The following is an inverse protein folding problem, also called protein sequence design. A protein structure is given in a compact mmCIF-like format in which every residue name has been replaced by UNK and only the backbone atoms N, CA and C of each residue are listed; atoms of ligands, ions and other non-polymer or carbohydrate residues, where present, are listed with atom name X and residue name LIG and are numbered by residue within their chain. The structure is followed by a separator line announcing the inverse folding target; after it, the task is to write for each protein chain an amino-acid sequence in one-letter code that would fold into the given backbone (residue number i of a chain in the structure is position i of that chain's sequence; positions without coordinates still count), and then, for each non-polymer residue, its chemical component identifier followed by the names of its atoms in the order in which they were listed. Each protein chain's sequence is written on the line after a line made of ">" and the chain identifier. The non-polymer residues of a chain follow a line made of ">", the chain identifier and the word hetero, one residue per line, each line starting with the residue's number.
data_IF_345173816838
#
_entry.id   IF_345173816838
#
_cell.length_a   1.000
_cell.length_b   1.000
_cell.length_c   1.000
_cell.angle_alpha   90.00
_cell.angle_beta   90.00
_cell.angle_gamma   90.00
#
_symmetry.space_group_name_H-M   'P 1'
#
loop_
_entity.id
_entity.type
_entity.pdbx_description
1 polymer ?
#
# COMPACT_ATOMS: atom_id res chain seq x y z
N UNK A 1 -17.69 23.64 -20.73
CA UNK A 1 -16.88 22.96 -19.45
C UNK A 1 -17.48 21.92 -18.95
N UNK A 2 -16.72 20.76 -19.54
CA UNK A 2 -17.52 19.58 -19.26
C UNK A 2 -17.07 18.95 -17.71
N UNK A 3 -17.79 18.97 -16.64
CA UNK A 3 -17.70 18.26 -15.32
C UNK A 3 -17.01 16.95 -15.38
N UNK A 4 -16.02 16.66 -14.41
CA UNK A 4 -15.25 15.81 -14.66
C UNK A 4 -16.23 14.94 -14.04
N UNK A 5 -15.97 13.69 -14.29
CA UNK A 5 -16.76 12.60 -13.32
C UNK A 5 -16.07 11.95 -11.80
N UNK A 6 -16.63 12.34 -11.40
CA UNK A 6 -16.42 12.38 -9.57
C UNK A 6 -16.83 10.66 -9.44
N UNK A 7 -15.87 9.59 -9.26
CA UNK A 7 -16.07 8.27 -8.89
C UNK A 7 -15.12 7.72 -8.25
N UNK A 8 -14.99 6.97 -7.39
CA UNK A 8 -14.08 5.61 -6.70
C UNK A 8 -13.87 4.63 -7.26
N UNK A 9 -13.83 4.32 -8.50
CA UNK A 9 -13.79 3.18 -9.11
C UNK A 9 -12.00 2.87 -9.23
N UNK A 10 -11.18 3.67 -9.00
CA UNK A 10 -9.89 3.76 -9.37
C UNK A 10 -9.46 3.49 -7.69
N UNK A 11 -10.12 3.75 -6.81
CA UNK A 11 -9.30 3.62 -5.06
C UNK A 11 -9.30 2.23 -4.47
N UNK A 12 -7.80 1.75 -4.64
CA UNK A 12 -7.62 0.75 -4.02
C UNK A 12 -7.88 0.94 -2.20
N UNK A 13 -8.08 -0.50 -1.87
CA UNK A 13 -8.37 -0.30 -0.45
C UNK A 13 -6.87 -0.22 0.28
N UNK A 14 -7.15 0.72 1.20
CA UNK A 14 -5.83 1.17 2.04
C UNK A 14 -6.36 -0.05 3.71
N UNK A 15 -5.41 -0.08 3.98
CA UNK A 15 -4.92 -1.13 5.11
C UNK A 15 -3.79 -0.39 6.29
N UNK A 16 -4.10 0.05 7.54
CA UNK A 16 -2.99 0.30 8.16
C UNK A 16 -3.48 0.33 9.88
N UNK A 17 -2.31 0.48 10.53
CA UNK A 17 -2.14 0.55 11.73
C UNK A 17 -2.75 2.43 12.12
N UNK A 18 -3.66 2.85 13.09
CA UNK A 18 -3.54 4.04 13.61
C UNK A 18 -2.63 4.34 15.30
N UNK A 19 -1.96 4.89 15.57
CA UNK A 19 -1.62 5.21 16.84
C UNK A 19 -2.31 6.26 17.30
N UNK A 20 -3.13 5.50 18.63
CA UNK A 20 -3.61 6.34 19.60
C UNK A 20 -3.65 7.45 20.44
N UNK A 21 -3.89 8.72 19.98
CA UNK A 21 -3.50 9.87 20.65
C UNK A 21 -4.76 10.50 22.19
N UNK A 22 -4.35 10.27 23.37
CA UNK A 22 -5.32 11.61 23.83
C UNK A 22 -5.75 12.73 23.35
N UNK A 23 -7.17 12.80 23.62
CA UNK A 23 -7.59 14.15 23.91
C UNK A 23 -7.38 14.76 24.98
N UNK A 24 -7.48 15.59 24.94
CA UNK A 24 -6.70 16.91 26.31
C UNK A 24 -8.12 16.81 27.71
N UNK A 25 -9.18 15.97 27.31
CA UNK A 25 -9.82 15.82 28.15
C UNK A 25 -9.93 14.51 29.01
N UNK A 26 -9.19 13.61 28.51
CA UNK A 26 -9.21 11.89 28.63
C UNK A 26 -8.02 11.38 30.69
N UNK A 27 -9.10 11.07 30.81
CA UNK A 27 -8.38 10.58 32.52
C UNK A 27 -6.69 9.33 32.08
N UNK A 28 -5.91 9.63 32.59
CA UNK A 28 -5.14 9.61 32.75
C UNK A 28 -5.07 7.63 32.50
N UNK A 29 -5.56 7.05 33.08
CA UNK A 29 -5.58 5.70 33.41
C UNK A 29 -6.37 4.55 32.36
N UNK A 30 -7.61 5.50 32.09
CA UNK A 30 -8.21 5.28 30.45
C UNK A 30 -7.55 5.18 29.41
N UNK A 31 -6.78 6.56 29.30
CA UNK A 31 -6.05 6.54 28.13
C UNK A 31 -4.55 5.21 28.27
N UNK A 32 -3.99 4.98 29.30
CA UNK A 32 -3.15 4.15 29.46
C UNK A 32 -3.66 2.44 28.78
N UNK A 33 -5.08 2.36 28.96
CA UNK A 33 -5.71 1.10 28.92
C UNK A 33 -5.94 0.69 27.11
N UNK A 34 -6.08 1.71 27.17
CA UNK A 34 -6.79 2.13 25.22
C UNK A 34 -5.31 2.52 24.38
N UNK A 35 -4.60 3.13 24.85
CA UNK A 35 -3.07 3.23 24.22
C UNK A 35 -2.31 2.02 23.96
N UNK A 36 -1.80 0.72 24.45
CA UNK A 36 -1.88 -0.51 25.04
C UNK A 36 -2.66 -1.22 23.76
N UNK A 37 -3.78 -0.49 22.96
CA UNK A 37 -4.29 -1.29 22.05
C UNK A 37 -3.77 -0.93 20.41
N UNK A 38 -3.77 -1.81 19.89
CA UNK A 38 -3.38 -1.38 18.11
C UNK A 38 -4.94 -1.36 17.76
N UNK A 39 -4.71 -0.39 17.25
CA UNK A 39 -5.95 0.03 16.24
C UNK A 39 -5.59 -0.13 14.70
N UNK A 40 -6.11 -1.06 14.03
CA UNK A 40 -5.71 -1.22 12.76
C UNK A 40 -7.68 -0.51 11.66
N UNK A 41 -7.00 0.23 10.85
CA UNK A 41 -7.99 0.94 10.15
C UNK A 41 -8.31 0.05 8.91
N UNK A 42 -9.12 0.12 8.01
CA UNK A 42 -9.76 0.23 6.37
C UNK A 42 -9.96 1.16 5.66
N UNK A 43 -9.69 1.18 4.80
CA UNK A 43 -10.44 2.34 3.96
C UNK A 43 -10.96 1.71 2.54
N UNK A 44 -11.72 1.58 2.18
CA UNK A 44 -12.12 0.70 1.01
C UNK A 44 -13.69 1.83 0.28
N UNK A 45 -13.62 1.26 -0.66
CA UNK A 45 -15.21 2.02 -1.71
C UNK A 45 -16.17 0.95 -0.94
N UNK A 46 -17.30 0.87 -0.95
CA UNK A 46 -18.68 0.69 -0.96
C UNK A 46 -19.20 0.19 -2.24
N UNK A 47 -18.94 1.28 -3.18
CA UNK A 47 -18.90 1.25 -4.42
C UNK A 47 -18.63 2.82 -5.38
N UNK A 48 -18.99 2.64 -6.29
CA UNK A 48 -18.19 4.36 -7.04
C UNK A 48 -18.59 4.82 -7.02
N UNK A 49 -19.43 5.31 -5.65
CA UNK A 49 -19.74 6.88 -5.45
C UNK A 49 -20.11 7.01 -3.44
N UNK A 50 -19.22 6.00 -3.20
CA UNK A 50 -19.56 5.59 -1.36
C UNK A 50 -17.69 5.41 -1.10
N UNK A 51 -17.17 5.97 -0.14
CA UNK A 51 -15.87 5.37 0.49
C UNK A 51 -16.12 5.43 1.78
N UNK A 52 -15.75 4.12 2.40
CA UNK A 52 -16.04 3.30 4.00
C UNK A 52 -14.24 3.87 4.41
N UNK A 53 -14.29 4.26 5.62
CA UNK A 53 -13.44 3.87 6.51
C UNK A 53 -13.57 3.52 7.98
N UNK A 54 -13.00 2.45 8.38
CA UNK A 54 -13.46 1.62 9.39
C UNK A 54 -12.12 1.63 10.37
N UNK A 55 -12.38 2.01 11.50
CA UNK A 55 -11.17 1.96 12.47
C UNK A 55 -11.79 1.03 13.82
N UNK A 56 -10.97 -0.12 14.24
CA UNK A 56 -11.63 -1.28 15.29
C UNK A 56 -9.86 -1.83 15.93
N UNK A 57 -10.24 -1.85 17.32
CA UNK A 57 -9.62 -2.69 18.16
C UNK A 57 -9.66 -3.87 18.05
N UNK A 58 -10.57 -4.72 17.36
CA UNK A 58 -11.16 -6.07 17.37
C UNK A 58 -12.41 -6.33 18.26
N UNK A 59 -12.16 -5.88 19.30
CA UNK A 59 -12.45 -6.19 20.70
C UNK A 59 -13.95 -5.54 21.47
N UNK A 60 -14.00 -4.38 21.65
CA UNK A 60 -15.03 -3.27 22.33
C UNK A 60 -15.03 -2.21 21.59
N UNK A 61 -14.11 -1.57 20.50
CA UNK A 61 -14.43 -0.36 20.04
C UNK A 61 -13.83 -0.75 18.10
N UNK A 62 -15.45 -0.38 17.46
CA UNK A 62 -15.11 -0.20 16.31
C UNK A 62 -15.96 1.60 15.56
N UNK A 63 -15.37 2.02 15.02
CA UNK A 63 -15.58 3.14 14.78
C UNK A 63 -15.63 3.55 12.69
N UNK A 64 -16.80 4.02 11.93
CA UNK A 64 -16.65 4.18 11.34
C UNK A 64 -16.80 5.25 10.12
N UNK A 65 -16.86 6.27 9.19
CA UNK A 65 -17.16 6.73 8.60
C UNK A 65 -17.70 6.61 7.40
N UNK A 66 -18.39 6.98 6.35
CA UNK A 66 -19.18 6.70 5.15
C UNK A 66 -18.96 8.23 4.27
N UNK A 67 -18.07 8.04 3.12
CA UNK A 67 -18.15 9.49 2.38
C UNK A 67 -18.71 9.52 1.16
N UNK A 68 -19.70 10.37 0.72
CA UNK A 68 -20.34 10.18 -0.29
C UNK A 68 -19.01 10.76 -1.08
N UNK A 69 -19.45 11.10 -2.64
CA UNK A 69 -18.34 11.78 -3.37
C UNK A 69 -18.31 13.36 -3.48
N UNK A 70 -19.60 14.01 -3.02
CA UNK A 70 -20.09 15.39 -2.21
C UNK A 70 -19.29 15.72 -1.19
N UNK A 71 -19.59 14.76 -0.07
CA UNK A 71 -18.48 15.00 0.95
C UNK A 71 -16.99 14.74 0.80
N UNK A 72 -16.73 14.38 0.02
CA UNK A 72 -15.12 13.93 -0.33
C UNK A 72 -14.81 15.21 -1.24
N UNK A 73 -15.17 15.86 -1.93
CA UNK A 73 -15.03 16.70 -2.34
C UNK A 73 -14.82 18.48 -1.76
N UNK A 74 -15.78 18.27 -0.63
CA UNK A 74 -16.17 18.94 -0.06
C UNK A 74 -14.61 19.09 1.49
N UNK A 75 -14.54 17.58 1.54
CA UNK A 75 -13.22 17.52 2.17
C UNK A 75 -11.89 18.01 1.57
N UNK A 76 -11.84 17.77 0.22
CA UNK A 76 -10.79 18.44 -0.69
C UNK A 76 -10.49 19.64 -0.61
N UNK A 77 -11.51 20.66 -0.54
CA UNK A 77 -11.78 22.17 -0.56
C UNK A 77 -11.29 22.11 1.06
N UNK A 78 -11.97 21.60 1.85
CA UNK A 78 -11.32 22.34 3.36
C UNK A 78 -9.82 21.73 3.78
N UNK A 79 -9.19 20.58 3.03
CA UNK A 79 -7.89 20.33 2.86
C UNK A 79 -7.32 21.27 2.49
N UNK A 80 -7.62 22.12 1.37
CA UNK A 80 -7.23 23.02 0.24
C UNK A 80 -5.99 22.39 -0.38
N UNK A 81 -5.86 21.24 -1.42
CA UNK A 81 -5.34 20.83 -2.06
C UNK A 81 -5.62 21.29 -3.43
N UNK A 82 -5.60 21.53 -4.22
CA UNK A 82 -5.97 22.11 -5.75
C UNK A 82 -5.00 20.76 -6.79
N UNK A 83 -5.95 20.91 -7.71
CA UNK A 83 -5.52 19.20 -8.40
C UNK A 83 -7.10 19.04 -8.57
N UNK A 84 -7.06 17.73 -9.71
CA UNK A 84 -7.89 16.88 -10.59
C UNK A 84 -8.26 15.83 -9.15
N UNK A 85 -10.11 15.70 -9.67
CA UNK A 85 -10.70 14.68 -8.45
C UNK A 85 -9.58 13.82 -7.84
N UNK A 86 -8.65 12.80 -9.02
CA UNK A 86 -7.77 11.72 -8.97
C UNK A 86 -6.42 12.07 -8.46
N UNK A 87 -6.24 13.08 -8.16
CA UNK A 87 -4.97 13.80 -7.83
C UNK A 87 -5.45 13.51 -5.91
N UNK A 88 -6.33 14.22 -5.98
CA UNK A 88 -6.73 14.16 -4.49
C UNK A 88 -7.50 12.92 -3.47
N UNK A 89 -7.71 11.84 -4.47
CA UNK A 89 -8.08 10.40 -3.75
C UNK A 89 -6.66 9.33 -3.99
N UNK A 90 -5.62 10.27 -4.68
CA UNK A 90 -4.28 9.77 -4.48
C UNK A 90 -3.55 10.45 -3.03
N UNK A 91 -3.63 11.40 -3.26
CA UNK A 91 -2.83 11.93 -1.93
C UNK A 91 -3.80 11.51 -0.65
N UNK A 92 -5.08 11.18 -0.75
CA UNK A 92 -5.85 10.81 0.17
C UNK A 92 -5.25 9.20 0.77
N UNK A 93 -5.16 8.47 -0.46
CA UNK A 93 -5.04 6.94 0.00
C UNK A 93 -3.24 7.20 0.37
N UNK A 94 -2.57 7.76 -0.42
CA UNK A 94 -0.86 8.10 -0.06
C UNK A 94 -0.90 8.81 1.76
N UNK A 95 -1.81 9.84 2.11
CA UNK A 95 -1.77 9.62 3.20
C UNK A 95 -2.53 8.72 4.47
N UNK A 96 -2.85 7.94 4.20
CA UNK A 96 -3.20 6.67 4.64
C UNK A 96 -2.70 5.84 4.81
N UNK A 97 -1.69 5.60 3.54
CA UNK A 97 -0.37 4.40 3.35
C UNK A 97 0.74 4.79 3.82
N UNK A 98 0.98 6.05 3.66
CA UNK A 98 2.08 6.32 3.76
C UNK A 98 2.86 7.44 5.18
N UNK A 99 1.49 7.66 5.63
CA UNK A 99 1.52 8.72 6.51
C UNK A 99 1.86 8.24 7.82
N UNK A 100 1.69 9.50 8.63
CA UNK A 100 1.43 9.22 10.15
C UNK A 100 0.04 9.22 10.11
N UNK A 101 -0.50 8.14 10.54
CA UNK A 101 -2.37 8.01 11.53
C UNK A 101 -2.36 7.80 12.58
N UNK A 102 -3.25 8.92 12.78
CA UNK A 102 -3.22 9.34 14.49
C UNK A 102 -4.78 8.70 14.60
N UNK A 103 -5.23 8.20 15.64
CA UNK A 103 -6.84 7.79 15.66
C UNK A 103 -6.94 9.05 17.99
N UNK A 104 -7.34 10.06 17.31
CA UNK A 104 -8.06 10.73 18.83
C UNK A 104 -8.60 9.62 19.59
N UNK A 105 -9.49 9.72 20.63
CA UNK A 105 -10.63 9.21 21.16
C UNK A 105 -10.93 9.96 22.01
N UNK A 106 -12.64 10.23 21.80
CA UNK A 106 -13.31 11.41 22.75
C UNK A 106 -14.26 10.87 23.14
N UNK A 107 -14.93 11.47 24.27
CA UNK A 107 -16.41 11.69 24.88
C UNK A 107 -16.24 10.12 25.86
N UNK A 108 -15.18 9.90 26.84
CA UNK A 108 -15.38 9.12 27.86
C UNK A 108 -15.78 9.60 28.86
N UNK A 109 -16.22 8.95 29.31
CA UNK A 109 -17.46 9.18 30.61
C UNK A 109 -16.52 9.00 31.62
N UNK A 110 -16.03 10.02 32.68
CA UNK A 110 -14.64 9.28 33.70
C UNK A 110 -15.97 9.09 35.13
N UNK A 111 -17.29 8.31 35.14
CA UNK A 111 -17.73 7.95 35.69
C UNK A 111 -18.62 6.66 35.43
N UNK A 112 -17.95 5.23 36.02
CA UNK A 112 -18.17 4.10 36.19
C UNK A 112 -18.66 3.08 35.23
N UNK A 113 -17.66 2.61 34.21
CA UNK A 113 -17.51 1.86 33.55
C UNK A 113 -17.01 1.93 32.30
N UNK A 114 -15.93 0.73 32.26
CA UNK A 114 -14.89 0.31 31.06
C UNK A 114 -14.72 1.63 29.86
N UNK A 115 -13.47 2.71 29.96
CA UNK A 115 -13.20 3.73 29.08
C UNK A 115 -14.34 3.58 27.72
N UNK A 116 -15.48 3.54 27.65
CA UNK A 116 -16.10 3.55 26.26
C UNK A 116 -16.13 4.93 25.07
N UNK A 117 -14.85 4.97 25.04
CA UNK A 117 -14.74 6.13 23.72
C UNK A 117 -16.38 6.32 22.87
N UNK A 118 -17.04 7.76 22.46
CA UNK A 118 -18.25 7.37 21.87
C UNK A 118 -17.77 8.23 20.12
N UNK A 119 -16.78 8.52 20.15
CA UNK A 119 -16.21 9.41 19.22
C UNK A 119 -15.30 8.82 18.72
N UNK A 120 -14.58 8.93 17.96
CA UNK A 120 -12.52 8.89 17.39
C UNK A 120 -12.84 10.21 16.39
N UNK A 121 -11.46 10.33 16.19
CA UNK A 121 -11.17 11.17 14.96
C UNK A 121 -9.78 10.20 14.54
N UNK A 122 -9.10 10.17 13.23
CA UNK A 122 -8.64 9.66 12.13
C UNK A 122 -8.14 11.00 11.46
N UNK A 123 -6.52 11.24 11.61
CA UNK A 123 -5.85 12.52 11.29
C UNK A 123 -4.76 11.35 10.43
N UNK A 124 -4.79 11.97 8.98
CA UNK A 124 -3.62 11.24 8.35
C UNK A 124 -2.79 12.28 7.61
N UNK A 125 -1.81 11.95 7.94
CA UNK A 125 -0.39 12.75 7.31
C UNK A 125 0.58 12.33 6.75
N UNK A 126 0.78 12.77 5.03
CA UNK A 126 1.33 12.02 4.41
C UNK A 126 3.09 12.30 4.83
N UNK A 127 3.28 13.75 4.82
CA UNK A 127 4.19 14.31 4.97
C UNK A 127 4.12 16.14 5.75
N UNK A 128 5.77 16.05 6.28
CA UNK A 128 5.66 17.16 7.09
C UNK A 128 5.75 18.52 5.85
N UNK A 129 4.70 19.95 6.13
CA UNK A 129 4.70 20.41 5.18
C UNK A 129 3.57 20.72 4.46
N UNK A 130 2.75 19.05 4.43
CA UNK A 130 1.45 19.50 3.43
C UNK A 130 -0.02 19.48 4.31
N UNK A 131 -0.62 19.57 4.32
CA UNK A 131 -2.18 19.51 5.00
C UNK A 131 -2.43 18.07 4.98
N UNK A 132 -2.93 18.18 6.28
CA UNK A 132 -3.58 16.79 7.07
C UNK A 132 -5.07 16.88 6.96
N UNK A 133 -5.21 15.38 6.34
CA UNK A 133 -6.62 14.92 6.66
C UNK A 133 -7.24 14.67 7.62
N UNK A 134 -8.39 15.07 8.11
CA UNK A 134 -9.03 15.17 9.20
C UNK A 134 -10.23 14.56 9.12
N UNK A 135 -10.37 12.63 9.62
CA UNK A 135 -11.96 12.52 9.50
C UNK A 135 -12.90 12.11 11.09
N UNK A 136 -13.65 12.65 11.21
CA UNK A 136 -14.85 12.02 12.35
C UNK A 136 -15.38 11.06 11.98
N UNK A 137 -14.90 10.20 13.23
CA UNK A 137 -16.04 8.54 13.09
C UNK A 137 -16.65 8.71 14.01
N UNK A 138 -17.56 7.99 13.43
CA UNK A 138 -18.58 7.45 14.55
C UNK A 138 -18.86 6.48 15.18
N UNK A 139 -18.77 6.13 16.26
CA UNK A 139 -19.37 4.60 17.12
C UNK A 139 -19.82 3.28 16.43
N UNK A 140 -19.89 2.40 16.39
CA UNK A 140 -20.83 1.60 15.80
C UNK A 140 -21.15 1.01 17.35
N UNK A 141 -22.27 0.13 17.26
CA UNK A 141 -22.74 -0.64 18.66
C UNK A 141 -22.87 -2.15 17.63
N UNK A 142 -22.23 -3.15 18.81
CA UNK A 142 -21.99 -4.41 18.77
C UNK A 142 -22.40 -5.34 17.50
N UNK A 143 -23.82 -5.25 16.70
CA UNK A 143 -24.49 -5.96 16.11
C UNK A 143 -23.54 -5.13 14.44
N UNK A 144 -23.68 -4.28 14.62
CA UNK A 144 -23.27 -3.35 13.26
C UNK A 144 -21.75 -3.03 12.93
N UNK A 145 -21.13 -3.39 14.68
CA UNK A 145 -19.28 -3.57 14.53
C UNK A 145 -19.24 -5.25 14.11
N UNK A 146 -20.06 -5.99 14.84
CA UNK A 146 -19.22 -7.35 13.92
C UNK A 146 -19.95 -7.34 12.58
N UNK A 147 -20.66 -6.86 12.52
CA UNK A 147 -20.80 -7.19 10.62
C UNK A 147 -19.78 -6.72 9.65
N UNK A 148 -19.83 -5.16 10.10
CA UNK A 148 -17.98 -4.29 9.38
C UNK A 148 -16.84 -4.90 9.81
N UNK A 149 -16.62 -5.27 10.89
CA UNK A 149 -15.39 -5.82 11.37
C UNK A 149 -15.12 -7.29 10.71
N UNK A 150 -15.72 -7.98 10.64
CA UNK A 150 -15.82 -9.07 9.55
C UNK A 150 -15.22 -8.93 7.87
N UNK A 151 -14.94 -7.98 7.89
CA UNK A 151 -14.58 -7.28 6.19
C UNK A 151 -13.70 -7.35 6.15
N UNK A 152 -12.45 -6.65 7.17
CA UNK A 152 -11.81 -6.02 7.02
C UNK A 152 -10.31 -7.42 7.35
N UNK A 153 -10.41 -8.65 8.07
CA UNK A 153 -9.51 -9.82 8.11
C UNK A 153 -9.79 -10.36 6.73
N UNK A 154 -11.16 -10.56 6.00
CA UNK A 154 -10.98 -11.43 5.03
C UNK A 154 -10.53 -10.36 3.97
N UNK A 155 -10.54 -9.10 3.93
CA UNK A 155 -10.32 -8.01 2.89
C UNK A 155 -8.76 -8.10 2.53
N UNK A 156 -8.02 -8.34 3.89
CA UNK A 156 -6.54 -8.36 4.50
C UNK A 156 -5.93 -9.56 3.69
N UNK A 157 -6.74 -10.91 4.46
CA UNK A 157 -6.27 -12.09 3.87
C UNK A 157 -6.48 -11.75 1.72
N UNK A 158 -7.41 -11.53 1.23
CA UNK A 158 -7.30 -11.23 -0.13
C UNK A 158 -6.11 -10.54 -0.49
N UNK A 159 -5.80 -9.18 -0.12
CA UNK A 159 -4.94 -8.52 -0.07
C UNK A 159 -3.85 -8.86 -0.02
N UNK A 160 -3.13 -9.68 1.01
CA UNK A 160 -2.11 -10.71 1.60
C UNK A 160 -2.15 -11.69 0.07
N UNK A 161 -2.96 -12.53 -0.21
CA UNK A 161 -2.84 -13.46 -1.42
C UNK A 161 -2.54 -12.85 -2.55
N UNK A 162 -3.10 -11.65 -2.81
CA UNK A 162 -2.71 -11.29 -3.83
C UNK A 162 -1.03 -10.95 -4.23
N UNK A 163 -0.85 -10.13 -3.41
CA UNK A 163 0.53 -9.53 -3.14
C UNK A 163 1.92 -11.08 -2.88
N UNK A 164 1.16 -11.91 -2.45
CA UNK A 164 2.38 -13.18 -2.52
C UNK A 164 2.30 -13.69 -3.94
N UNK A 165 1.17 -13.82 -4.79
CA UNK A 165 0.61 -14.08 -6.11
C UNK A 165 1.92 -13.32 -7.49
N UNK A 166 2.03 -11.81 -6.78
CA UNK A 166 2.81 -11.01 -7.50
C UNK A 166 3.86 -11.27 -7.14
N UNK A 167 4.43 -11.67 -6.00
CA UNK A 167 6.05 -11.42 -5.92
C UNK A 167 6.53 -12.89 -6.24
N UNK A 168 6.01 -13.78 -6.16
CA UNK A 168 5.75 -15.36 -7.61
C UNK A 168 6.18 -15.03 -8.57
N UNK A 169 5.17 -14.32 -9.32
CA UNK A 169 5.60 -13.42 -10.60
C UNK A 169 6.56 -12.84 -10.96
N UNK A 170 7.08 -11.85 -9.95
CA UNK A 170 8.43 -11.36 -10.02
C UNK A 170 9.72 -12.10 -9.88
N UNK A 171 9.64 -13.12 -8.80
CA UNK A 171 10.61 -13.93 -8.55
C UNK A 171 10.63 -14.52 -10.02
N UNK A 172 10.16 -15.15 -11.20
CA UNK A 172 9.63 -16.06 -11.91
C UNK A 172 10.43 -14.63 -12.92
N UNK A 173 9.58 -13.59 -12.95
CA UNK A 173 10.50 -12.82 -14.19
C UNK A 173 11.81 -12.96 -13.71
N UNK A 174 12.47 -12.81 -13.15
CA UNK A 174 13.86 -11.94 -12.56
C UNK A 174 14.75 -13.11 -12.50
N UNK A 175 13.82 -14.58 -12.47
CA UNK A 175 14.91 -15.60 -12.69
C UNK A 175 15.08 -16.20 -14.27
N UNK A 176 14.30 -15.77 -15.46
CA UNK A 176 14.40 -15.69 -16.61
C UNK A 176 15.12 -14.67 -17.10
N UNK A 177 15.04 -13.40 -16.44
CA UNK A 177 16.47 -12.28 -16.61
C UNK A 177 17.69 -12.85 -16.15
N UNK A 178 17.80 -13.56 -15.17
CA UNK A 178 19.09 -14.03 -14.88
C UNK A 178 19.91 -14.99 -16.01
N UNK A 179 18.60 -15.98 -16.13
CA UNK A 179 19.08 -16.75 -17.40
C UNK A 179 19.60 -16.39 -18.94
N UNK A 180 18.89 -15.33 -18.96
CA UNK A 180 18.99 -14.35 -20.18
C UNK A 180 20.57 -13.65 -20.11
N UNK A 181 20.75 -13.56 -19.05
CA UNK A 181 21.69 -12.46 -19.08
C UNK A 181 23.13 -13.08 -18.88
N UNK A 182 22.73 -14.70 -18.32
CA UNK A 182 24.02 -15.68 -18.18
C UNK A 182 24.36 -16.55 -19.44
N UNK A 183 23.26 -16.54 -20.15
CA UNK A 183 23.24 -16.70 -21.55
C UNK A 183 23.55 -15.61 -22.79
N UNK A 184 23.77 -14.36 -22.36
CA UNK A 184 24.71 -13.05 -23.14
C UNK A 184 26.01 -13.01 -22.43
N UNK A 185 26.58 -13.56 -21.23
CA UNK A 185 27.24 -13.49 -20.80
C UNK A 185 28.59 -14.44 -21.77
N UNK A 186 27.73 -15.63 -22.13
CA UNK A 186 28.31 -16.72 -22.61
C UNK A 186 28.61 -16.92 -24.23
N UNK A 187 27.92 -15.50 -24.89
CA UNK A 187 28.26 -15.65 -26.53
C UNK A 187 29.37 -14.86 -26.48
N UNK A 188 30.02 -14.17 -26.03
CA UNK A 188 31.03 -13.50 -26.09
C UNK A 188 32.36 -14.75 -25.82
N UNK A 189 32.20 -15.38 -24.68
CA UNK A 189 33.03 -16.49 -24.79
C UNK A 189 33.22 -17.60 -25.29
N UNK A 190 31.91 -17.78 -26.11
CA UNK A 190 31.92 -19.14 -26.97
C UNK A 190 32.70 -18.51 -28.59
N UNK A 191 32.21 -17.18 -29.20
CA UNK A 191 32.66 -16.54 -30.28
C UNK A 191 34.21 -16.19 -29.98
N UNK A 192 34.99 -16.05 -28.83
CA UNK A 192 36.02 -15.80 -28.70
C UNK A 192 36.98 -17.25 -28.81
N UNK A 193 36.28 -18.06 -28.39
CA UNK A 193 36.70 -19.52 -28.42
C UNK A 193 36.30 -20.41 -29.76
N UNK A 194 35.85 -19.97 -30.86
CA UNK A 194 35.85 -20.69 -32.16
C UNK A 194 36.28 -19.66 -32.83
N UNK A 195 36.93 -18.63 -32.60
CA UNK A 195 37.91 -17.69 -33.33
C UNK A 195 38.73 -18.12 -33.36
N UNK A 196 39.74 -18.26 -31.61
CA UNK A 196 40.90 -19.14 -31.34
C UNK A 196 41.15 -20.18 -31.81
N UNK A 197 39.76 -21.49 -32.01
CA UNK A 197 40.16 -22.33 -32.75
C UNK A 197 40.03 -22.60 -34.50
N UNK A 198 39.59 -21.42 -34.89
CA UNK A 198 39.78 -21.23 -36.31
C UNK A 198 40.82 -20.66 -36.89
N UNK A 199 41.85 -19.88 -35.80
CA UNK A 199 43.05 -19.42 -36.27
C UNK A 199 43.97 -20.51 -35.76
N UNK A 200 44.07 -21.44 -35.11
CA UNK A 200 44.97 -22.65 -34.82
C UNK A 200 44.73 -23.23 -35.66
N UNK A 201 43.44 -23.88 -36.43
CA UNK A 201 43.87 -24.54 -37.92
C UNK A 201 43.75 -24.25 -38.76
N UNK A 202 43.69 -22.67 -39.11
CA UNK A 202 44.46 -22.24 -40.36
C UNK A 202 46.41 -21.91 -40.17
N UNK A 203 46.37 -21.69 -38.91
CA UNK A 203 47.77 -21.82 -38.87
C UNK A 203 48.99 -23.48 -39.40
N UNK A 204 47.90 -24.33 -38.71
CA UNK A 204 48.26 -25.66 -38.90
C UNK A 204 48.39 -26.15 -40.43
N UNK A 205 47.17 -25.47 -41.11
CA UNK A 205 46.96 -25.84 -42.94
C UNK A 205 48.33 -24.91 -43.43
N UNK A 206 48.24 -23.69 -42.94
CA UNK A 206 49.79 -22.56 -43.48
C UNK A 206 50.92 -23.55 -43.41
N UNK A 207 51.06 -24.14 -42.23
CA UNK A 207 52.59 -24.80 -42.04
C UNK A 207 52.39 -26.43 -42.96
N UNK A 208 51.48 -26.58 -42.93
CA UNK A 208 51.62 -28.36 -43.79
C UNK A 208 51.47 -27.59 -45.39
N UNK A 209 51.32 -26.83 -45.79
CA UNK A 209 51.35 -26.29 -47.24
C UNK A 209 52.62 -25.56 -47.63
N UNK A 210 53.63 -25.17 -46.72
CA UNK A 210 54.38 -24.61 -46.65
C UNK A 210 55.83 -25.73 -46.90
N UNK A 211 55.75 -26.99 -45.98
CA UNK A 211 56.14 -28.28 -45.80
C UNK A 211 56.07 -28.96 -46.61
N UNK A 212 54.92 -28.93 -48.21
CA UNK A 212 54.42 -29.59 -48.58
C UNK A 212 55.06 -29.24 -50.15
N UNK A 213 55.44 -27.48 -50.42
CA UNK A 213 56.51 -27.30 -51.16
C UNK A 213 57.89 -27.27 -51.34
N UNK A 214 58.38 -27.29 -49.97
CA UNK A 214 60.04 -27.97 -49.56
C UNK A 214 59.85 -29.69 -50.30
N UNK A 215 59.26 -30.18 -50.83
CA UNK A 215 59.68 -31.24 -50.96
C UNK A 215 59.33 -32.01 -52.52
N UNK A 216 59.45 -30.84 -53.00
CA UNK A 216 59.36 -31.20 -55.13
C UNK A 216 60.80 -30.37 -55.37
#
# INVERSE_FOLDING_TARGET
>A
MMAEAKHFDEFDPVFGEAIVESDQGMAPASFNALANRSFLFYAHTIDSYRLEIVASDFLSHTFERVLTVSEFDDLRDEVGIGGSWNDFVHYFAASLSEGNVQLILGGVDDLHSESDAKHAKLIAHKSKGLPRISLSLGKLVNLSAKGVTVNIPLALFKALKSKQNDIVKGQEQLSRMEEMLSSERLIPVVWRSNHNEMLSILKAASGLYLHIEDQK
#
